data_IF_658469764196
#
_entry.id   IF_658469764196
#
_cell.length_a   1.000
_cell.length_b   1.000
_cell.length_c   1.000
_cell.angle_alpha   90.00
_cell.angle_beta   90.00
_cell.angle_gamma   90.00
#
_symmetry.space_group_name_H-M   'P 1'
#
loop_
_entity.id
_entity.type
_entity.pdbx_description
1 polymer ?
#
# COMPACT_ATOMS: atom_id res chain seq x y z
N UNK A 1 -14.40 10.49 -6.92
CA UNK A 1 -13.86 9.54 -6.62
C UNK A 1 -13.01 10.43 -5.79
N UNK A 2 -12.54 9.20 -5.02
CA UNK A 2 -11.37 10.03 -4.00
C UNK A 2 -10.36 10.27 -4.40
N UNK A 3 -9.72 11.24 -3.72
CA UNK A 3 -8.61 11.99 -4.65
C UNK A 3 -7.24 10.82 -3.96
N UNK A 4 -6.36 10.84 -5.39
CA UNK A 4 -5.41 10.15 -5.14
C UNK A 4 -3.89 10.49 -4.79
N UNK A 5 -3.44 10.81 -3.41
CA UNK A 5 -2.39 11.56 -3.39
C UNK A 5 -0.75 11.39 -3.79
N UNK A 6 -0.82 9.68 -4.68
CA UNK A 6 0.13 9.12 -5.47
C UNK A 6 0.97 10.74 -6.42
N UNK A 7 2.55 10.44 -6.01
CA UNK A 7 2.47 12.10 -7.12
C UNK A 7 2.53 13.48 -6.58
N UNK A 8 1.48 13.56 -5.52
CA UNK A 8 1.61 14.58 -4.60
C UNK A 8 2.06 15.00 -3.55
N UNK A 9 2.21 15.97 -2.86
CA UNK A 9 2.56 16.42 -1.86
C UNK A 9 1.86 15.36 -0.58
N UNK A 10 1.96 14.51 0.45
CA UNK A 10 1.36 13.83 0.99
C UNK A 10 2.16 14.67 2.64
N UNK A 11 1.21 14.65 3.72
CA UNK A 11 1.56 14.95 4.98
C UNK A 11 2.18 13.65 5.18
N UNK A 12 3.46 13.88 6.53
CA UNK A 12 4.01 12.77 6.87
C UNK A 12 3.63 12.67 8.57
N UNK A 13 2.81 11.98 8.64
CA UNK A 13 2.23 11.87 10.14
C UNK A 13 3.71 11.71 10.93
N UNK A 14 3.68 12.02 12.75
CA UNK A 14 4.68 11.77 13.42
C UNK A 14 4.27 10.48 14.43
N UNK A 15 2.73 10.10 13.90
CA UNK A 15 1.97 8.90 14.69
C UNK A 15 1.79 8.16 13.91
N UNK A 16 1.76 6.74 14.07
CA UNK A 16 0.46 5.96 13.56
C UNK A 16 -0.64 6.06 12.69
N UNK A 17 -0.61 6.71 11.63
CA UNK A 17 -1.60 6.67 11.09
C UNK A 17 -2.01 5.51 9.45
N UNK A 18 -3.78 4.92 9.70
CA UNK A 18 -3.61 4.37 9.02
C UNK A 18 -3.92 4.97 7.78
N UNK A 19 -4.82 5.87 7.75
CA UNK A 19 -5.73 6.68 6.64
C UNK A 19 -4.89 7.35 5.67
N UNK A 20 -3.23 7.45 5.66
CA UNK A 20 -2.36 7.42 4.52
C UNK A 20 -2.59 6.97 3.37
N UNK A 21 -2.79 5.38 3.70
CA UNK A 21 -3.06 4.62 2.54
C UNK A 21 -4.35 4.95 1.77
N UNK A 22 -3.59 4.40 0.74
CA UNK A 22 -4.73 4.65 -0.44
C UNK A 22 -4.63 3.08 -1.62
N UNK A 23 -6.11 3.08 -1.13
CA UNK A 23 -6.40 1.88 -2.57
C UNK A 23 -6.48 1.63 -3.67
N UNK A 24 -5.95 1.17 -4.43
CA UNK A 24 -5.97 0.84 -5.87
C UNK A 24 -6.61 -0.27 -6.89
N UNK A 25 -7.60 0.21 -7.26
CA UNK A 25 -8.34 -0.86 -7.82
C UNK A 25 -7.51 -1.98 -9.21
N UNK A 26 -7.57 -2.98 -9.02
CA UNK A 26 -6.40 -3.75 -10.26
C UNK A 26 -7.67 -4.04 -11.37
N UNK A 27 -9.12 -3.61 -10.76
CA UNK A 27 -10.20 -3.88 -12.33
C UNK A 27 -10.14 -2.87 -13.53
N UNK A 28 -9.80 -1.83 -12.91
CA UNK A 28 -9.18 -0.45 -13.95
C UNK A 28 -8.01 -0.75 -15.28
N UNK A 29 -7.16 -1.62 -14.16
CA UNK A 29 -6.24 -1.98 -15.49
C UNK A 29 -6.46 -2.73 -16.10
N UNK A 30 -6.99 -4.19 -15.26
CA UNK A 30 -7.28 -5.59 -16.03
C UNK A 30 -8.28 -5.06 -17.29
N UNK A 31 -9.72 -4.33 -17.09
CA UNK A 31 -10.34 -3.95 -17.72
C UNK A 31 -9.43 -3.31 -19.14
N UNK A 32 -8.54 -2.41 -18.82
CA UNK A 32 -8.03 -1.58 -19.92
C UNK A 32 -6.86 -2.95 -20.99
N UNK A 33 -6.52 -4.14 -20.25
CA UNK A 33 -6.04 -4.78 -20.59
C UNK A 33 -6.96 -6.18 -21.45
N UNK A 34 -7.94 -5.76 -21.36
CA UNK A 34 -9.24 -6.98 -22.04
C UNK A 34 -9.10 -7.87 -21.20
N UNK A 35 -9.26 -7.64 -19.44
CA UNK A 35 -9.34 -8.75 -18.62
C UNK A 35 -10.74 -8.06 -18.04
N UNK A 36 -11.70 -9.05 -17.49
CA UNK A 36 -12.69 -9.22 -16.64
C UNK A 36 -11.78 -9.12 -15.05
N UNK A 37 -13.46 -8.96 -14.48
CA UNK A 37 -12.66 -9.11 -13.05
C UNK A 37 -12.13 -10.11 -12.33
N UNK A 38 -12.48 -11.05 -12.82
CA UNK A 38 -12.64 -12.77 -12.15
C UNK A 38 -11.75 -13.69 -13.54
N UNK A 39 -10.22 -13.36 -13.61
CA UNK A 39 -9.46 -13.88 -14.80
C UNK A 39 -9.43 -15.39 -14.46
N UNK A 40 -10.23 -16.14 -14.46
CA UNK A 40 -10.14 -17.53 -13.91
C UNK A 40 -8.94 -18.50 -14.28
N UNK A 41 -7.83 -17.90 -15.16
CA UNK A 41 -6.81 -18.67 -16.00
C UNK A 41 -5.51 -17.71 -14.84
N UNK A 42 -5.40 -16.79 -14.12
CA UNK A 42 -4.54 -16.55 -13.56
C UNK A 42 -4.53 -16.37 -12.08
N UNK A 43 -3.26 -17.23 -11.61
CA UNK A 43 -3.44 -17.12 -9.64
C UNK A 43 -2.23 -16.32 -9.80
N UNK A 44 -1.75 -15.27 -8.67
CA UNK A 44 -0.63 -15.23 -8.15
C UNK A 44 -1.12 -14.20 -6.70
N UNK A 45 0.13 -13.90 -6.18
CA UNK A 45 0.62 -12.71 -5.23
C UNK A 45 1.60 -11.27 -5.23
N UNK A 46 0.70 -10.80 -4.39
CA UNK A 46 1.72 -9.66 -4.63
C UNK A 46 2.71 -9.85 -2.95
N UNK A 47 3.94 -9.65 -3.05
CA UNK A 47 4.69 -9.96 -2.11
C UNK A 47 5.80 -8.73 -2.37
N UNK A 48 5.81 -7.89 -0.44
CA UNK A 48 6.07 -7.66 -0.29
C UNK A 48 7.04 -7.25 0.52
N UNK A 49 8.66 -6.32 0.61
CA UNK A 49 9.64 -6.45 1.71
C UNK A 49 9.84 -5.24 1.98
N UNK A 50 9.65 -5.10 3.12
CA UNK A 50 9.68 -3.32 3.50
C UNK A 50 10.78 -3.22 4.53
N UNK A 51 12.58 -3.28 3.86
CA UNK A 51 13.38 -3.49 4.17
C UNK A 51 13.87 -1.63 5.37
N UNK A 52 12.79 -0.80 5.41
CA UNK A 52 12.88 0.64 6.10
C UNK A 52 11.98 0.81 7.55
N UNK A 53 11.49 -0.47 7.61
CA UNK A 53 10.39 -0.68 8.58
C UNK A 53 10.87 0.02 10.27
N UNK A 54 10.55 0.72 10.91
CA UNK A 54 11.31 1.06 12.10
C UNK A 54 9.97 1.75 13.08
N UNK A 55 10.11 1.05 14.54
CA UNK A 55 9.41 1.92 14.99
C UNK A 55 9.99 1.85 16.59
N UNK A 56 8.79 3.00 17.43
CA UNK A 56 9.36 2.96 19.20
C UNK A 56 8.19 1.56 19.87
N UNK A 57 9.53 1.21 20.96
CA UNK A 57 8.52 0.14 21.49
C UNK A 57 8.17 1.28 22.76
N UNK A 58 7.71 0.69 23.85
CA UNK A 58 6.85 1.43 25.07
C UNK A 58 7.78 2.30 25.71
N UNK A 59 9.11 1.75 25.55
CA UNK A 59 10.35 2.71 26.51
C UNK A 59 10.51 3.57 25.32
N UNK A 60 10.16 3.82 24.20
CA UNK A 60 10.90 4.90 23.62
C UNK A 60 12.52 4.73 22.83
N UNK A 61 12.16 3.24 23.25
CA UNK A 61 13.80 2.70 21.91
C UNK A 61 13.52 2.61 20.84
N UNK A 62 14.07 2.71 19.72
CA UNK A 62 13.58 2.28 18.52
C UNK A 62 13.55 0.43 18.07
N UNK A 63 13.29 0.39 16.99
CA UNK A 63 12.84 -1.26 16.72
C UNK A 63 13.06 -1.61 15.10
N UNK A 64 13.56 -1.96 14.42
CA UNK A 64 13.32 -2.74 13.16
C UNK A 64 13.06 -4.05 12.97
N UNK A 65 12.78 -4.08 11.77
CA UNK A 65 12.83 -5.84 11.44
C UNK A 65 12.15 -5.67 9.93
N UNK A 66 12.73 -6.89 9.23
CA UNK A 66 11.89 -7.38 7.66
C UNK A 66 11.57 -8.34 7.99
#
# INVERSE_FOLDING_TARGET
MKEVLLGKESLIPKKYDASVLTPISRLDSRIKCGLEDFVKNFEGKDYWTSYETSWLNEQGIPRNKI
#
